data_IF_806520854253
#
_entry.id   IF_806520854253
#
_cell.length_a   1.000
_cell.length_b   1.000
_cell.length_c   1.000
_cell.angle_alpha   90.00
_cell.angle_beta   90.00
_cell.angle_gamma   90.00
#
_symmetry.space_group_name_H-M   'P 1'
#
loop_
_entity.id
_entity.type
_entity.pdbx_description
1 polymer ?
#
# COMPACT_ATOMS: atom_id res chain seq x y z
N UNK A 1 1.33 23.66 19.42
CA UNK A 1 1.25 22.26 19.53
C UNK A 1 0.66 20.89 18.74
N UNK A 2 -1.39 21.23 18.94
CA UNK A 2 -2.09 20.40 18.58
C UNK A 2 -2.05 20.64 16.91
N UNK A 3 -1.84 22.04 16.18
CA UNK A 3 -2.03 21.71 14.89
C UNK A 3 -0.77 21.64 14.37
N UNK A 4 0.58 21.53 14.93
CA UNK A 4 1.82 20.81 14.62
C UNK A 4 1.41 19.45 14.61
N UNK A 5 1.60 19.03 15.33
CA UNK A 5 1.05 17.42 15.78
C UNK A 5 -0.29 16.59 14.68
N UNK A 6 -1.26 17.56 14.41
CA UNK A 6 -2.21 17.19 13.25
C UNK A 6 -1.45 17.38 12.02
N UNK A 7 -1.13 18.47 11.63
CA UNK A 7 0.06 18.56 10.46
C UNK A 7 1.22 16.92 10.25
N UNK A 8 1.68 16.67 11.18
CA UNK A 8 2.48 15.51 11.38
C UNK A 8 1.60 14.54 10.48
N UNK A 9 0.90 14.04 11.34
CA UNK A 9 -0.16 12.89 11.27
C UNK A 9 -0.38 13.26 9.87
N UNK A 10 -1.10 13.63 9.49
CA UNK A 10 -1.95 14.29 8.23
C UNK A 10 -0.53 13.82 6.98
N UNK A 11 0.75 14.50 7.34
CA UNK A 11 1.21 14.16 6.22
C UNK A 11 1.93 12.69 6.35
N UNK A 12 1.86 11.84 7.21
CA UNK A 12 1.99 10.51 7.72
C UNK A 12 1.11 9.37 6.89
N UNK A 13 -0.21 10.38 6.99
CA UNK A 13 -1.25 9.53 6.09
C UNK A 13 -1.17 9.64 4.70
N UNK A 14 -0.93 10.98 4.71
CA UNK A 14 -0.81 11.14 2.71
C UNK A 14 0.56 10.29 2.59
N UNK A 15 2.05 9.96 2.74
CA UNK A 15 2.97 9.11 2.52
C UNK A 15 1.96 7.52 2.47
N UNK A 16 1.28 7.32 3.62
CA UNK A 16 1.02 5.91 3.64
C UNK A 16 0.23 5.88 2.55
N UNK A 17 -1.11 6.59 2.46
CA UNK A 17 -1.50 6.65 1.08
C UNK A 17 -1.22 6.63 -0.16
N UNK A 18 -0.48 7.42 -0.24
CA UNK A 18 0.82 7.45 -1.78
C UNK A 18 1.43 5.85 -1.56
N UNK A 19 2.02 5.42 -0.64
CA UNK A 19 2.78 4.35 -0.55
C UNK A 19 2.02 3.04 -1.64
N UNK A 20 0.63 2.58 -0.58
CA UNK A 20 -0.21 2.27 -0.81
C UNK A 20 -0.87 2.07 -2.46
N UNK A 21 -0.84 3.41 -2.76
CA UNK A 21 -1.44 3.40 -3.67
C UNK A 21 -0.05 2.99 -4.96
N UNK A 22 0.95 3.24 -5.25
CA UNK A 22 1.94 2.94 -5.85
C UNK A 22 2.40 1.16 -5.87
N UNK A 23 1.84 0.71 -4.52
CA UNK A 23 2.23 -0.97 -4.30
C UNK A 23 0.83 -1.30 -5.04
N UNK A 24 -0.27 -0.85 -4.94
CA UNK A 24 -0.86 -1.45 -5.32
C UNK A 24 -1.48 -1.87 -7.35
N UNK A 25 -1.09 -0.56 -7.27
CA UNK A 25 -1.38 -0.23 -9.08
C UNK A 25 -0.45 -0.46 -9.69
N UNK A 26 1.08 -0.50 -9.21
CA UNK A 26 2.04 -0.40 -10.19
C UNK A 26 3.25 -1.42 -10.03
N UNK A 27 3.34 -2.14 -8.34
CA UNK A 27 4.61 -3.03 -7.79
C UNK A 27 4.24 -3.83 -8.09
N UNK A 28 2.93 -4.58 -7.13
CA UNK A 28 2.56 -5.43 -6.59
C UNK A 28 2.37 -6.23 -8.42
N UNK A 29 1.27 -5.77 -9.46
CA UNK A 29 1.33 -6.53 -10.80
C UNK A 29 2.40 -6.48 -11.58
N UNK A 30 3.84 -5.71 -11.58
CA UNK A 30 5.03 -5.88 -12.31
C UNK A 30 5.95 -6.85 -11.74
N UNK A 31 5.41 -7.35 -10.17
CA UNK A 31 5.84 -8.53 -9.42
C UNK A 31 5.42 -10.11 -9.72
N UNK A 32 4.44 -9.77 -9.78
CA UNK A 32 2.87 -10.89 -10.22
C UNK A 32 3.47 -11.45 -11.77
N UNK A 33 3.65 -10.45 -13.16
CA UNK A 33 4.39 -10.64 -14.01
C UNK A 33 6.07 -11.44 -14.26
N UNK A 34 6.51 -10.47 -13.39
CA UNK A 34 7.92 -11.06 -13.21
C UNK A 34 7.78 -12.42 -12.60
N UNK A 35 6.86 -12.92 -11.41
CA UNK A 35 6.68 -14.16 -11.24
C UNK A 35 6.37 -14.97 -12.48
N UNK A 36 5.21 -14.99 -12.95
CA UNK A 36 4.77 -15.50 -14.39
C UNK A 36 5.93 -15.82 -15.19
N UNK A 37 6.74 -14.26 -15.51
CA UNK A 37 7.67 -14.80 -16.69
C UNK A 37 8.67 -15.79 -15.89
N UNK A 38 9.45 -16.09 -14.93
CA UNK A 38 9.93 -16.96 -14.60
C UNK A 38 9.51 -18.21 -14.76
N UNK A 39 8.16 -18.53 -14.35
CA UNK A 39 7.39 -19.89 -14.82
C UNK A 39 7.33 -20.08 -15.41
N UNK A 40 6.82 -19.65 -16.56
CA UNK A 40 7.06 -19.75 -17.78
C UNK A 40 8.14 -20.29 -18.35
N UNK A 41 9.33 -19.54 -17.75
CA UNK A 41 10.57 -19.74 -18.30
C UNK A 41 11.49 -20.82 -18.26
N UNK A 42 10.86 -21.51 -16.66
CA UNK A 42 11.16 -23.07 -15.87
C UNK A 42 10.52 -23.70 -16.73
N UNK A 43 9.18 -23.47 -17.22
CA UNK A 43 8.48 -24.64 -17.79
C UNK A 43 9.17 -24.87 -19.57
N UNK A 44 10.01 -23.59 -19.93
CA UNK A 44 10.64 -23.63 -20.98
C UNK A 44 12.00 -24.61 -21.07
N UNK A 45 12.59 -24.76 -20.02
CA UNK A 45 13.89 -24.87 -19.49
C UNK A 45 14.77 -23.47 -19.93
N UNK A 46 14.56 -22.22 -20.11
CA UNK A 46 15.31 -21.37 -19.94
C UNK A 46 15.71 -20.73 -18.65
N UNK A 47 15.08 -21.19 -17.80
CA UNK A 47 15.19 -20.75 -16.30
C UNK A 47 15.41 -22.12 -15.49
N UNK A 48 16.03 -21.88 -13.87
CA UNK A 48 16.45 -22.69 -13.26
C UNK A 48 14.76 -22.41 -11.98
N UNK A 49 14.40 -23.62 -11.22
CA UNK A 49 13.63 -23.53 -10.22
C UNK A 49 14.00 -22.55 -8.74
N UNK A 50 15.63 -22.39 -9.03
CA UNK A 50 15.97 -20.98 -8.02
C UNK A 50 15.35 -19.81 -9.03
N UNK A 51 14.96 -19.22 -9.80
CA UNK A 51 14.74 -18.25 -10.81
C UNK A 51 13.35 -18.43 -10.48
N UNK A 52 12.63 -18.59 -10.24
CA UNK A 52 10.73 -18.57 -9.91
C UNK A 52 10.90 -18.89 -7.93
N UNK A 53 11.64 -19.24 -7.32
CA UNK A 53 11.26 -19.03 -5.84
C UNK A 53 12.17 -17.66 -5.93
N UNK A 54 12.78 -17.31 -6.39
CA UNK A 54 13.70 -15.65 -6.50
C UNK A 54 12.33 -14.52 -6.64
N UNK A 55 11.53 -14.97 -7.22
CA UNK A 55 10.42 -14.06 -8.52
C UNK A 55 9.29 -14.01 -7.27
N UNK A 56 8.87 -15.50 -6.59
CA UNK A 56 7.95 -15.47 -5.86
C UNK A 56 8.14 -14.70 -4.54
N UNK A 57 9.28 -14.79 -4.04
CA UNK A 57 10.10 -14.53 -2.57
C UNK A 57 9.65 -13.10 -2.82
N UNK A 58 10.02 -12.09 -4.04
CA UNK A 58 10.38 -10.84 -4.10
C UNK A 58 8.83 -10.58 -4.39
N UNK A 59 7.82 -11.28 -5.05
CA UNK A 59 6.45 -10.95 -5.03
C UNK A 59 5.73 -11.00 -3.71
N UNK A 60 5.91 -11.88 -2.29
CA UNK A 60 5.50 -11.75 -1.42
C UNK A 60 5.97 -10.89 -0.59
N UNK A 61 7.29 -10.03 -0.72
CA UNK A 61 7.91 -9.23 -0.18
C UNK A 61 7.15 -7.47 -0.38
N UNK A 62 6.82 -7.85 -1.90
CA UNK A 62 6.15 -6.47 -2.23
C UNK A 62 4.85 -6.42 -1.43
N UNK A 63 3.76 -7.86 -1.57
CA UNK A 63 2.80 -7.68 -0.50
C UNK A 63 2.44 -7.43 0.92
N UNK A 64 3.50 -7.65 1.07
CA UNK A 64 3.99 -7.31 2.91
C UNK A 64 4.16 -6.34 2.87
N UNK A 65 4.67 -5.24 2.41
CA UNK A 65 4.73 -3.37 2.10
C UNK A 65 3.37 -3.34 1.60
N UNK A 66 2.45 -3.57 1.07
CA UNK A 66 1.57 -2.94 0.74
C UNK A 66 0.47 -2.91 1.90
N UNK A 67 0.57 -4.53 2.31
CA UNK A 67 -0.76 -4.51 3.85
C UNK A 67 0.68 -3.37 4.64
N UNK A 68 1.86 -3.63 4.89
CA UNK A 68 2.27 -2.21 6.12
C UNK A 68 1.80 -1.05 5.83
N UNK A 69 1.75 -1.25 4.63
CA UNK A 69 1.38 0.48 3.85
C UNK A 69 0.13 1.02 4.27
N UNK A 70 -0.86 -0.06 4.23
CA UNK A 70 -2.40 0.24 4.80
C UNK A 70 -2.92 0.13 6.04
N UNK A 71 -1.70 -0.38 6.85
CA UNK A 71 -1.95 -0.63 7.89
C UNK A 71 -1.53 1.10 8.96
N UNK A 72 -0.20 0.94 8.08
CA UNK A 72 0.12 2.83 8.38
C UNK A 72 -1.00 3.79 8.09
N UNK A 73 -1.66 3.67 6.92
CA UNK A 73 -2.81 4.52 6.48
C UNK A 73 -3.80 4.54 7.65
N UNK A 74 -4.33 3.14 7.91
CA UNK A 74 -5.78 3.34 8.79
C UNK A 74 -4.60 3.33 10.05
N UNK A 75 -3.82 3.30 11.04
CA UNK A 75 -3.26 3.76 11.81
C UNK A 75 -3.25 5.28 11.89
N UNK A 76 -2.97 6.10 11.03
CA UNK A 76 -2.52 7.02 11.24
C UNK A 76 -4.23 8.41 10.88
N UNK A 77 -4.95 7.36 10.37
CA UNK A 77 -6.53 7.95 10.50
C UNK A 77 -6.97 7.97 11.43
N UNK A 78 -6.71 7.00 12.23
CA UNK A 78 -7.23 7.00 13.46
C UNK A 78 -6.60 7.83 14.37
N UNK A 79 -5.07 7.89 13.94
CA UNK A 79 -4.89 9.38 15.33
C UNK A 79 -5.32 10.53 15.09
N UNK A 80 -5.79 10.82 13.78
CA UNK A 80 -6.50 11.86 13.50
C UNK A 80 -7.84 12.24 13.70
N UNK A 81 -8.67 11.02 13.55
CA UNK A 81 -9.84 11.06 14.63
C UNK A 81 -9.90 11.18 16.49
N UNK A 82 -8.61 10.64 16.96
CA UNK A 82 -8.56 10.48 18.24
C UNK A 82 -8.45 11.95 18.34
N UNK A 83 -7.47 12.85 18.09
CA UNK A 83 -7.19 14.32 18.36
C UNK A 83 -8.35 15.38 18.03
N UNK A 84 -8.98 15.06 16.60
CA UNK A 84 -10.51 15.93 15.82
C UNK A 84 -11.58 15.69 16.86
N UNK A 85 -11.99 13.88 17.53
CA UNK A 85 -13.05 13.82 18.49
C UNK A 85 -14.26 13.43 17.31
N UNK A 86 -13.49 12.87 16.18
CA UNK A 86 -14.61 12.54 15.08
C UNK A 86 -14.83 11.63 14.48
N UNK A 87 -15.91 10.73 14.08
CA UNK A 87 -15.63 9.23 13.61
C UNK A 87 -15.39 9.54 12.27
N UNK A 88 -14.88 8.04 11.59
CA UNK A 88 -14.49 8.12 10.16
C UNK A 88 -15.49 7.99 9.54
N UNK A 89 -17.17 7.74 9.98
CA UNK A 89 -18.22 7.74 9.00
C UNK A 89 -18.40 9.37 9.13
N UNK A 90 -18.05 10.16 9.87
CA UNK A 90 -18.43 11.96 10.17
C UNK A 90 -17.37 12.35 9.03
N UNK A 91 -15.89 12.06 9.26
CA UNK A 91 -14.72 12.06 8.48
C UNK A 91 -14.84 12.00 7.02
N UNK A 92 -15.49 10.55 6.49
CA UNK A 92 -16.36 10.11 5.28
C UNK A 92 -17.00 10.93 4.72
N UNK A 93 -18.14 11.57 5.39
CA UNK A 93 -19.01 12.68 5.40
C UNK A 93 -18.97 13.61 4.97
N UNK A 94 -17.68 14.22 5.62
CA UNK A 94 -16.98 15.62 5.53
C UNK A 94 -16.14 15.32 3.94
N UNK A 95 -16.00 14.47 3.13
CA UNK A 95 -15.36 14.95 1.61
C UNK A 95 -16.29 14.87 0.98
N UNK A 96 -16.58 16.21 0.33
CA UNK A 96 -17.63 16.14 -0.28
C UNK A 96 -17.54 15.44 -1.53
N UNK A 97 -18.57 15.20 -1.98
CA UNK A 97 -18.49 14.53 -3.07
C UNK A 97 -17.82 15.26 -3.81
N UNK A 98 -16.87 15.03 -5.10
CA UNK A 98 -16.74 15.51 -5.97
C UNK A 98 -17.95 14.67 -7.39
N UNK A 99 -19.29 15.48 -6.95
CA UNK A 99 -19.55 15.58 -8.39
C UNK A 99 -19.61 16.83 -9.16
N UNK A 100 -18.93 16.48 -10.19
CA UNK A 100 -18.70 17.65 -11.23
C UNK A 100 -18.71 16.46 -12.97
#
# INVERSE_FOLDING_TARGET
ELATELAEIHARLMSAHRRALTLRSKVVPAMEETFAAAHNGYGQGKFGFLDVLDAQRGLFIVRGDLLDALSDYHIALTDIQRITGTSIEELLRMTPEEKQ
#
